data_IF_342054179146
#
_entry.id   IF_342054179146
#
_cell.length_a   1.000
_cell.length_b   1.000
_cell.length_c   1.000
_cell.angle_alpha   90.00
_cell.angle_beta   90.00
_cell.angle_gamma   90.00
#
_symmetry.space_group_name_H-M   'P 1'
#
loop_
_entity.id
_entity.type
_entity.pdbx_description
1 polymer ?
#
# COMPACT_ATOMS: atom_id res chain seq x y z
N UNK A 1 -18.10 -12.75 -14.26
CA UNK A 1 -18.74 -12.41 -12.94
C UNK A 1 -18.45 -13.87 -12.18
N UNK A 2 -17.90 -14.87 -12.42
CA UNK A 2 -18.17 -16.25 -11.67
C UNK A 2 -16.41 -16.67 -11.49
N UNK A 3 -15.83 -15.75 -10.73
CA UNK A 3 -14.21 -17.26 -10.63
C UNK A 3 -13.39 -17.07 -9.60
N UNK A 4 -14.11 -15.94 -8.43
CA UNK A 4 -12.93 -15.91 -7.07
C UNK A 4 -14.09 -17.11 -5.62
N UNK A 5 -15.04 -17.82 -6.11
CA UNK A 5 -15.55 -18.40 -5.30
C UNK A 5 -15.18 -20.22 -5.40
N UNK A 6 -13.95 -20.33 -5.47
CA UNK A 6 -13.10 -21.75 -5.51
C UNK A 6 -12.62 -22.36 -3.85
N UNK A 7 -13.92 -22.85 -2.98
CA UNK A 7 -13.25 -23.52 -2.14
C UNK A 7 -12.54 -22.74 -0.72
N UNK A 8 -12.92 -22.00 0.25
CA UNK A 8 -13.05 -22.22 1.35
C UNK A 8 -14.06 -22.79 2.06
N UNK A 9 -13.49 -23.61 2.89
CA UNK A 9 -14.50 -24.78 3.93
C UNK A 9 -15.23 -23.91 4.52
N UNK A 10 -16.35 -24.51 4.58
CA UNK A 10 -17.56 -23.93 5.42
C UNK A 10 -17.46 -24.04 6.84
N UNK A 11 -16.49 -23.33 7.46
CA UNK A 11 -16.78 -22.61 8.51
C UNK A 11 -17.11 -21.22 9.49
N UNK A 12 -18.08 -21.37 10.78
CA UNK A 12 -18.51 -20.19 11.65
C UNK A 12 -18.06 -19.19 11.24
N UNK A 13 -16.22 -19.04 10.74
CA UNK A 13 -15.89 -17.85 11.24
C UNK A 13 -15.90 -16.91 10.08
N UNK A 14 -16.57 -17.59 8.92
CA UNK A 14 -16.55 -16.89 7.48
C UNK A 14 -18.03 -15.49 7.56
N UNK A 15 -19.29 -16.37 8.46
CA UNK A 15 -20.27 -15.96 8.28
C UNK A 15 -20.11 -14.58 9.34
N UNK A 16 -19.79 -14.43 10.48
CA UNK A 16 -19.55 -13.32 10.79
C UNK A 16 -18.25 -11.94 10.69
N UNK A 17 -17.30 -12.42 9.84
CA UNK A 17 -16.20 -11.79 9.16
C UNK A 17 -17.05 -11.02 8.01
N UNK A 18 -18.01 -11.79 7.46
CA UNK A 18 -18.63 -11.76 5.56
C UNK A 18 -19.94 -10.58 6.75
N UNK A 19 -20.88 -10.93 7.53
CA UNK A 19 -21.94 -10.07 7.99
C UNK A 19 -20.76 -8.49 8.27
N UNK A 20 -19.70 -8.09 8.73
CA UNK A 20 -18.82 -7.35 9.56
C UNK A 20 -18.56 -6.60 8.56
N UNK A 21 -17.43 -7.46 7.08
CA UNK A 21 -17.75 -6.91 6.10
C UNK A 21 -18.35 -5.94 5.45
N UNK A 22 -19.56 -6.56 4.85
CA UNK A 22 -21.11 -6.19 4.43
C UNK A 22 -21.60 -4.70 5.29
N UNK A 23 -21.34 -5.18 6.45
CA UNK A 23 -21.98 -4.01 7.56
C UNK A 23 -21.03 -2.72 7.62
N UNK A 24 -19.62 -2.45 7.16
CA UNK A 24 -18.85 -1.91 7.23
C UNK A 24 -19.18 -0.38 5.91
N UNK A 25 -19.81 0.62 7.01
CA UNK A 25 -19.44 2.26 5.75
C UNK A 25 -18.48 1.99 5.08
N UNK A 26 -17.41 2.19 5.13
CA UNK A 26 -16.35 2.43 3.66
C UNK A 26 -16.22 1.49 2.94
N UNK A 27 -16.40 0.26 3.41
CA UNK A 27 -16.97 -0.84 1.82
C UNK A 27 -18.28 -0.22 1.43
N UNK A 28 -18.93 -0.24 1.64
CA UNK A 28 -20.30 0.32 0.77
C UNK A 28 -20.45 1.81 0.15
N UNK A 29 -19.23 2.78 0.94
CA UNK A 29 -19.01 3.83 0.52
C UNK A 29 -18.02 3.51 -1.19
N UNK A 30 -16.83 2.33 -0.58
CA UNK A 30 -15.85 2.32 -1.78
C UNK A 30 -16.96 1.53 -3.28
N UNK A 31 -17.66 0.85 -2.79
CA UNK A 31 -18.84 0.18 -3.93
C UNK A 31 -19.58 1.37 -4.55
N UNK A 32 -20.08 2.48 -3.73
CA UNK A 32 -21.01 3.73 -4.11
C UNK A 32 -19.55 4.69 -5.31
N UNK A 33 -18.46 4.80 -4.86
CA UNK A 33 -17.40 5.57 -5.21
C UNK A 33 -16.75 4.53 -6.32
N UNK A 34 -16.99 3.63 -6.99
CA UNK A 34 -16.62 2.88 -7.72
C UNK A 34 -14.97 2.33 -7.21
N UNK A 35 -14.55 2.41 -6.45
CA UNK A 35 -13.48 1.68 -5.51
C UNK A 35 -13.66 0.36 -5.67
N UNK A 36 -12.23 -0.34 -5.57
CA UNK A 36 -11.67 -1.88 -5.62
C UNK A 36 -11.97 -2.65 -4.22
N UNK A 37 -11.70 -1.60 -3.30
CA UNK A 37 -11.99 -1.83 -2.14
C UNK A 37 -11.79 -0.64 -0.55
N UNK A 38 -12.15 -0.87 0.19
CA UNK A 38 -12.50 0.49 1.53
C UNK A 38 -10.99 1.00 1.77
N UNK A 39 -9.83 -0.05 0.95
CA UNK A 39 -8.56 0.45 1.61
C UNK A 39 -8.11 2.08 0.89
N UNK A 40 -9.13 2.25 0.14
CA UNK A 40 -8.35 3.36 -0.58
C UNK A 40 -8.34 4.72 0.47
N UNK A 41 -9.49 5.03 1.02
CA UNK A 41 -9.97 5.85 2.07
C UNK A 41 -9.03 5.93 3.57
N UNK A 42 -8.04 5.11 3.93
CA UNK A 42 -6.88 5.16 4.11
C UNK A 42 -5.91 6.16 3.33
N UNK A 43 -5.47 5.68 2.41
CA UNK A 43 -4.74 6.23 1.41
C UNK A 43 -5.06 7.90 1.32
N UNK A 44 -6.42 7.95 0.79
CA UNK A 44 -7.10 9.22 0.84
C UNK A 44 -7.35 9.99 1.74
N UNK A 45 -7.11 9.35 3.22
CA UNK A 45 -7.15 10.55 4.13
C UNK A 45 -5.74 11.09 4.71
N UNK A 46 -4.76 10.20 4.51
CA UNK A 46 -3.46 10.33 4.53
C UNK A 46 -2.88 11.29 3.65
N UNK A 47 -3.62 11.59 2.14
CA UNK A 47 -2.73 12.50 1.65
C UNK A 47 -3.17 13.53 1.58
N UNK A 48 -4.83 13.53 2.01
CA UNK A 48 -5.41 15.43 2.14
C UNK A 48 -4.56 15.38 3.52
N UNK A 49 -4.59 15.16 4.65
CA UNK A 49 -3.63 15.80 5.71
C UNK A 49 -2.10 15.76 5.79
N UNK A 50 -1.39 15.29 4.50
CA UNK A 50 -0.11 15.38 4.95
C UNK A 50 0.65 15.95 3.43
N UNK A 51 -0.18 15.57 2.37
CA UNK A 51 -0.64 16.99 0.42
C UNK A 51 0.97 15.85 0.69
N UNK A 52 0.58 13.92 0.38
CA UNK A 52 1.86 13.07 -0.09
C UNK A 52 2.03 13.17 -1.74
N UNK A 53 0.74 13.32 -2.53
CA UNK A 53 0.39 12.79 -4.04
C UNK A 53 0.14 14.41 -4.73
N UNK A 54 0.81 14.48 -5.91
CA UNK A 54 1.69 15.57 -6.17
C UNK A 54 1.21 15.40 -7.85
N UNK A 55 1.12 15.82 -8.68
CA UNK A 55 1.64 16.28 -10.29
C UNK A 55 3.16 15.83 -9.91
N UNK A 56 3.39 15.27 -11.61
CA UNK A 56 4.89 14.91 -12.14
C UNK A 56 5.93 14.41 -11.02
N UNK A 57 5.12 13.52 -9.75
CA UNK A 57 6.01 12.42 -9.33
C UNK A 57 6.28 11.49 -10.18
N UNK A 58 7.03 10.76 -9.52
CA UNK A 58 7.18 9.39 -9.55
C UNK A 58 6.63 8.59 -8.52
N UNK A 59 5.58 7.41 -8.35
CA UNK A 59 5.05 6.89 -7.16
C UNK A 59 5.24 5.18 -7.56
N UNK A 60 5.67 4.73 -6.57
CA UNK A 60 5.93 2.85 -6.25
C UNK A 60 4.41 2.66 -5.72
N UNK A 61 3.88 1.53 -5.95
CA UNK A 61 2.87 1.22 -5.25
C UNK A 61 3.05 -0.27 -4.57
N UNK A 62 3.41 -0.50 -3.65
CA UNK A 62 3.93 -1.92 -3.14
C UNK A 62 2.96 -2.83 -2.52
N UNK A 63 2.11 -4.12 -2.93
CA UNK A 63 1.07 -4.53 -2.70
C UNK A 63 0.46 -3.57 -2.76
N UNK A 64 -0.30 -3.79 -4.25
CA UNK A 64 -1.18 -2.65 -4.67
C UNK A 64 -2.66 -2.87 -5.18
N UNK A 65 -2.63 -4.47 -5.18
CA UNK A 65 -4.10 -5.41 -5.28
C UNK A 65 -4.75 -5.50 -4.27
N UNK A 66 -6.13 -5.54 -4.48
CA UNK A 66 -7.26 -4.82 -5.63
C UNK A 66 -7.05 -3.83 -6.60
N UNK A 67 -6.21 -3.28 -6.49
CA UNK A 67 -5.82 -1.90 -7.10
C UNK A 67 -6.71 -0.41 -6.59
N UNK A 68 -7.07 -0.32 -5.35
CA UNK A 68 -7.87 0.86 -4.79
C UNK A 68 -6.98 2.28 -4.46
N UNK A 69 -5.72 1.73 -4.09
CA UNK A 69 -4.70 3.08 -4.11
C UNK A 69 -4.54 3.17 -4.98
N UNK A 70 -4.55 2.29 -6.84
CA UNK A 70 -3.97 2.86 -8.00
C UNK A 70 -4.93 3.54 -8.54
N UNK A 71 -6.09 2.59 -8.11
CA UNK A 71 -7.37 3.94 -8.47
C UNK A 71 -7.51 5.62 -8.39
N UNK A 72 -7.58 5.46 -7.02
CA UNK A 72 -7.17 6.60 -5.98
C UNK A 72 -5.71 7.56 -6.94
N UNK A 73 -4.39 6.92 -6.97
CA UNK A 73 -3.86 8.25 -7.99
C UNK A 73 -4.17 8.20 -9.23
N UNK A 74 -4.62 7.40 -9.93
CA UNK A 74 -5.06 7.37 -11.12
C UNK A 74 -5.89 8.52 -11.40
N UNK A 75 -7.30 9.02 -10.48
CA UNK A 75 -8.13 9.82 -10.07
C UNK A 75 -7.55 11.04 -10.03
N UNK A 76 -6.04 11.17 -8.89
CA UNK A 76 -5.75 12.28 -8.31
C UNK A 76 -5.04 12.73 -9.49
N UNK A 77 -4.27 12.49 -10.40
CA UNK A 77 -2.80 12.40 -11.38
C UNK A 77 -3.51 12.75 -12.52
N UNK A 78 -4.67 12.03 -12.99
CA UNK A 78 -5.27 11.88 -14.09
C UNK A 78 -5.11 13.47 -14.77
N UNK A 79 -5.39 13.36 -16.25
CA UNK A 79 -5.30 14.79 -16.89
C UNK A 79 -6.47 14.97 -17.75
N UNK A 80 -7.24 14.47 -17.25
CA UNK A 80 -8.67 14.39 -17.93
C UNK A 80 -9.47 13.79 -19.17
N UNK A 81 -8.16 13.04 -19.77
CA UNK A 81 -8.74 11.87 -20.61
C UNK A 81 -8.82 10.51 -20.48
N UNK A 82 -9.06 10.58 -19.26
CA UNK A 82 -9.06 9.11 -18.38
C UNK A 82 -7.83 8.13 -18.46
N UNK A 83 -6.95 8.30 -19.45
CA UNK A 83 -5.46 7.67 -19.69
C UNK A 83 -4.67 7.96 -19.37
N UNK A 84 -4.26 9.19 -19.25
CA UNK A 84 -3.08 9.82 -19.30
C UNK A 84 -2.64 10.32 -17.54
N UNK A 85 -1.71 10.37 -17.29
CA UNK A 85 -1.22 11.00 -15.70
C UNK A 85 -0.36 11.62 -15.87
N UNK A 86 -0.47 12.94 -15.10
CA UNK A 86 0.85 13.98 -15.12
C UNK A 86 1.65 13.12 -13.51
N UNK A 87 2.30 12.12 -14.06
CA UNK A 87 3.29 11.60 -13.37
C UNK A 87 3.16 10.27 -13.68
N UNK A 88 4.25 9.35 -13.07
CA UNK A 88 4.51 7.98 -13.60
C UNK A 88 3.94 7.18 -12.19
N UNK A 89 2.95 5.81 -12.09
CA UNK A 89 2.74 5.12 -11.33
C UNK A 89 2.96 3.85 -11.21
N UNK A 90 3.97 3.09 -10.73
CA UNK A 90 3.76 1.76 -11.30
C UNK A 90 3.76 0.87 -9.71
N UNK A 91 2.45 0.37 -10.34
CA UNK A 91 1.96 -1.05 -8.88
C UNK A 91 2.67 -2.14 -8.75
N UNK A 92 2.70 -2.74 -8.09
CA UNK A 92 3.61 -4.37 -7.71
C UNK A 92 2.98 -4.93 -7.24
N UNK A 93 2.59 -6.21 -6.80
CA UNK A 93 1.82 -7.15 -6.58
C UNK A 93 2.42 -8.61 -6.85
N UNK A 94 2.35 -9.61 -5.75
CA UNK A 94 2.04 -11.23 -6.23
C UNK A 94 1.02 -11.26 -6.86
N UNK A 95 -0.16 -11.06 -6.59
CA UNK A 95 -1.48 -11.20 -6.88
C UNK A 95 -1.89 -9.94 -8.14
N UNK A 96 -2.46 -11.50 -9.07
CA UNK A 96 -3.08 -10.38 -10.31
C UNK A 96 -3.99 -9.32 -9.76
N UNK A 97 -4.06 -8.24 -10.70
CA UNK A 97 -4.86 -7.12 -10.32
C UNK A 97 -5.69 -6.86 -12.24
N UNK A 98 -6.57 -6.57 -12.20
CA UNK A 98 -7.19 -5.71 -13.45
C UNK A 98 -6.78 -4.30 -13.52
N UNK A 99 -6.19 -4.07 -14.82
CA UNK A 99 -6.08 -3.16 -15.23
C UNK A 99 -6.47 -1.51 -14.53
N UNK A 100 -5.97 -0.61 -14.32
CA UNK A 100 -6.04 0.54 -13.91
C UNK A 100 -5.69 1.54 -14.92
N UNK A 101 -6.60 1.96 -15.52
CA UNK A 101 -5.63 3.33 -17.20
C UNK A 101 -4.35 4.36 -16.54
N UNK A 102 -3.48 4.34 -16.86
CA UNK A 102 -2.43 5.15 -16.70
C UNK A 102 -1.59 4.32 -15.26
N UNK A 103 -1.96 3.84 -15.20
CA UNK A 103 -0.84 2.60 -13.85
C UNK A 103 0.02 1.18 -14.53
N UNK A 104 1.13 1.30 -14.61
CA UNK A 104 2.10 0.47 -14.72
C UNK A 104 1.91 -1.03 -13.97
N UNK A 105 1.94 -2.14 -14.04
CA UNK A 105 1.09 -3.07 -13.31
C UNK A 105 2.42 -3.73 -13.77
N UNK A 106 3.24 -4.08 -12.69
CA UNK A 106 3.98 -5.59 -12.55
C UNK A 106 3.06 -6.81 -11.24
N UNK A 107 3.23 -8.03 -11.81
CA UNK A 107 2.96 -8.85 -11.54
C UNK A 107 4.13 -9.66 -11.12
N UNK A 108 4.82 -10.19 -9.52
CA UNK A 108 5.39 -10.44 -9.03
C UNK A 108 5.89 -10.42 -7.82
N UNK A 109 6.91 -10.85 -7.13
CA UNK A 109 7.70 -11.14 -5.77
C UNK A 109 8.53 -9.84 -5.90
N UNK A 110 8.82 -8.74 -5.78
CA UNK A 110 9.85 -7.53 -5.46
C UNK A 110 10.95 -8.03 -5.22
N UNK A 111 10.78 -9.23 -4.12
CA UNK A 111 12.31 -9.57 -3.99
C UNK A 111 13.27 -10.87 -5.09
N UNK A 112 12.04 -11.25 -6.03
CA UNK A 112 12.81 -11.39 -7.69
C UNK A 112 13.63 -10.40 -8.31
N UNK A 113 14.81 -10.75 -8.13
CA UNK A 113 15.71 -9.91 -9.34
C UNK A 113 15.44 -9.61 -10.49
N UNK A 114 14.40 -10.28 -11.44
CA UNK A 114 13.54 -10.30 -12.79
C UNK A 114 12.73 -8.69 -12.33
N UNK A 115 11.83 -8.93 -11.52
CA UNK A 115 11.00 -8.46 -11.40
C UNK A 115 11.49 -6.99 -10.66
N UNK A 116 12.10 -6.64 -10.07
CA UNK A 116 13.44 -5.39 -9.86
C UNK A 116 13.63 -4.94 -11.19
N UNK A 117 14.03 -5.74 -11.99
CA UNK A 117 14.59 -5.29 -12.82
C UNK A 117 13.55 -4.63 -13.55
N UNK A 118 12.51 -5.33 -13.97
CA UNK A 118 11.50 -4.96 -14.61
C UNK A 118 11.06 -3.32 -13.94
N UNK A 119 10.82 -3.24 -12.97
CA UNK A 119 10.70 -2.19 -12.30
C UNK A 119 11.40 -0.74 -12.20
N UNK A 120 12.97 -1.48 -12.74
CA UNK A 120 14.36 -0.57 -13.22
C UNK A 120 14.23 0.02 -14.29
N UNK A 121 13.29 -0.47 -15.01
CA UNK A 121 13.51 -0.52 -16.66
C UNK A 121 12.45 0.51 -16.62
N UNK A 122 11.14 0.58 -15.60
CA UNK A 122 10.20 1.40 -15.85
C UNK A 122 9.97 2.80 -15.47
N UNK A 123 11.55 2.78 -13.96
CA UNK A 123 11.48 4.24 -13.86
C UNK A 123 12.66 4.83 -14.88
N UNK A 124 13.36 4.17 -15.95
CA UNK A 124 14.19 4.72 -16.83
C UNK A 124 14.99 5.57 -15.99
N UNK A 125 15.76 4.72 -15.14
CA UNK A 125 16.74 5.62 -14.24
C UNK A 125 16.54 6.71 -13.35
N UNK A 126 15.23 6.67 -12.94
CA UNK A 126 14.51 8.09 -12.29
C UNK A 126 14.68 7.54 -11.06
N UNK A 127 14.88 8.02 -10.14
CA UNK A 127 14.37 7.80 -8.54
C UNK A 127 12.70 7.79 -8.22
N UNK A 128 12.13 7.37 -7.68
CA UNK A 128 10.67 7.35 -7.01
C UNK A 128 10.53 8.52 -6.10
N UNK A 129 9.40 9.26 -6.20
CA UNK A 129 9.24 10.53 -5.23
C UNK A 129 8.24 10.02 -3.69
N UNK A 130 7.62 8.94 -4.24
CA UNK A 130 6.96 8.34 -2.77
C UNK A 130 6.75 7.01 -3.28
N UNK A 131 7.06 6.38 -2.13
CA UNK A 131 6.99 4.41 -2.12
C UNK A 131 5.51 4.77 -1.44
N UNK A 132 4.57 4.01 -1.46
CA UNK A 132 3.66 3.53 -0.86
C UNK A 132 3.34 1.89 -0.57
N UNK A 133 3.23 1.11 0.70
CA UNK A 133 3.06 -0.05 1.13
C UNK A 133 1.57 -0.41 1.91
N UNK A 134 0.92 -0.52 1.38
CA UNK A 134 -0.24 -1.58 1.91
C UNK A 134 0.31 -3.20 2.53
N UNK A 135 1.05 -3.26 2.12
CA UNK A 135 1.09 -5.48 2.32
C UNK A 135 0.79 -5.50 3.51
N UNK A 136 0.43 -6.50 3.80
CA UNK A 136 -0.08 -7.21 5.17
C UNK A 136 0.63 -8.90 4.72
N UNK A 137 1.27 -9.47 5.68
CA UNK A 137 1.21 -11.00 5.64
C UNK A 137 -0.28 -11.66 5.95
N UNK A 138 0.05 -12.96 5.33
CA UNK A 138 -0.74 -14.16 5.81
C UNK A 138 -1.20 -14.59 7.38
N UNK A 139 -1.85 -13.77 7.51
CA UNK A 139 -1.61 -14.15 9.77
C UNK A 139 -2.29 -15.67 9.84
N UNK A 140 -1.31 -16.19 10.35
CA UNK A 140 -1.15 -17.66 11.02
C UNK A 140 -2.37 -17.52 12.11
N UNK A 141 -2.37 -16.14 13.36
CA UNK A 141 -3.11 -16.76 14.41
C UNK A 141 -2.16 -17.06 15.29
N UNK A 142 -0.72 -17.42 15.30
CA UNK A 142 0.10 -17.08 16.33
C UNK A 142 1.16 -15.87 16.35
N UNK A 143 1.08 -15.09 17.39
CA UNK A 143 1.52 -13.71 17.73
C UNK A 143 2.87 -13.18 17.29
N UNK A 144 3.57 -14.35 17.72
CA UNK A 144 5.20 -14.18 17.53
C UNK A 144 5.39 -14.41 16.23
N UNK A 145 5.10 -15.40 15.78
CA UNK A 145 4.86 -15.75 14.27
C UNK A 145 4.69 -14.45 12.97
N UNK A 146 3.24 -13.88 13.50
CA UNK A 146 2.51 -13.06 12.58
C UNK A 146 3.31 -11.44 13.04
N UNK A 147 3.60 -11.29 14.14
CA UNK A 147 4.78 -10.13 14.27
C UNK A 147 6.16 -10.26 13.14
N UNK A 148 6.60 -11.64 13.42
CA UNK A 148 7.89 -11.32 12.58
C UNK A 148 7.77 -11.32 11.27
N UNK A 149 6.58 -11.51 11.01
CA UNK A 149 6.03 -11.56 9.18
C UNK A 149 5.87 -10.22 8.72
N UNK A 150 5.21 -9.41 9.96
CA UNK A 150 5.18 -8.01 9.49
C UNK A 150 6.66 -7.09 9.79
N UNK A 151 6.78 -7.30 10.45
CA UNK A 151 8.69 -6.91 10.76
C UNK A 151 9.65 -6.92 9.33
N UNK A 152 9.45 -8.53 9.23
CA UNK A 152 9.67 -8.46 7.98
C UNK A 152 9.27 -7.52 6.66
N UNK A 153 8.00 -7.40 6.00
CA UNK A 153 7.78 -6.72 5.36
C UNK A 153 7.64 -5.25 5.12
N UNK A 154 8.28 -5.04 6.64
CA UNK A 154 8.51 -3.21 6.77
C UNK A 154 9.77 -3.40 6.36
N UNK A 155 11.00 -4.38 6.92
CA UNK A 155 12.11 -3.90 6.40
C UNK A 155 12.60 -4.24 4.67
N UNK A 156 11.59 -5.12 4.33
CA UNK A 156 11.64 -4.99 2.88
C UNK A 156 11.30 -3.53 2.22
N UNK A 157 10.13 -2.87 2.90
CA UNK A 157 9.54 -1.69 1.92
C UNK A 157 10.78 -0.68 2.10
N UNK A 158 11.37 -0.10 3.84
CA UNK A 158 12.14 0.65 4.34
C UNK A 158 13.36 0.26 3.14
N UNK A 159 13.74 -0.93 2.85
CA UNK A 159 15.21 -1.48 2.10
C UNK A 159 15.08 -0.90 0.42
N UNK A 160 14.00 -0.75 -0.26
CA UNK A 160 13.42 -1.25 -1.38
C UNK A 160 13.57 0.69 -1.46
N UNK A 161 12.86 1.51 0.08
CA UNK A 161 12.39 2.80 -0.22
C UNK A 161 14.27 3.43 0.29
N UNK A 162 14.86 2.54 0.40
CA UNK A 162 16.34 3.64 0.70
C UNK A 162 17.16 3.67 -0.66
N UNK A 163 16.72 2.13 -1.71
CA UNK A 163 17.71 2.08 -2.71
C UNK A 163 16.83 2.92 -3.78
N UNK A 164 15.47 2.92 -3.87
CA UNK A 164 14.70 3.33 -4.91
C UNK A 164 14.22 4.88 -4.75
N UNK A 165 14.36 5.41 -3.72
CA UNK A 165 13.94 6.79 -3.61
C UNK A 165 14.82 8.15 -3.49
N UNK A 166 13.77 9.32 -4.13
CA UNK A 166 14.98 10.61 -4.30
C UNK A 166 15.35 10.90 -2.76
N UNK A 167 16.69 11.72 -2.49
CA UNK A 167 16.92 12.16 -1.27
C UNK A 167 15.80 13.00 -0.54
N UNK A 168 14.83 13.55 -1.09
CA UNK A 168 13.59 14.20 -0.56
C UNK A 168 12.06 13.50 -0.72
N UNK A 169 12.62 12.19 -0.80
CA UNK A 169 11.40 11.36 -1.20
C UNK A 169 10.60 11.21 -0.14
N UNK A 170 8.95 10.69 0.02
CA UNK A 170 8.86 10.01 1.15
C UNK A 170 8.48 8.61 1.25
N UNK A 171 8.34 7.47 2.08
CA UNK A 171 7.57 6.32 2.27
C UNK A 171 6.71 6.26 3.00
N UNK A 172 5.72 5.91 2.56
CA UNK A 172 4.39 5.42 3.70
C UNK A 172 3.76 4.00 3.55
N UNK A 173 4.26 3.71 4.70
CA UNK A 173 3.90 1.69 4.70
C UNK A 173 3.19 2.04 6.12
N UNK A 174 2.22 0.35 5.86
CA UNK A 174 1.33 0.02 7.30
C UNK A 174 2.39 -0.76 8.05
N UNK A 175 1.69 -0.65 9.43
CA UNK A 175 2.43 -1.65 10.15
C UNK A 175 1.54 -1.58 11.29
N UNK A 176 1.84 -2.16 12.66
CA UNK A 176 0.84 -2.70 13.20
C UNK A 176 1.76 -2.28 15.03
N UNK A 177 0.84 -1.26 15.61
CA UNK A 177 1.17 -1.35 16.98
C UNK A 177 1.13 -2.41 17.48
N UNK A 178 2.34 -2.88 17.68
CA UNK A 178 2.60 -4.22 18.74
C UNK A 178 4.05 -4.26 19.17
N UNK A 179 4.11 -5.62 19.58
CA UNK A 179 6.00 -5.75 20.38
C UNK A 179 7.23 -4.94 19.14
N UNK A 180 6.75 -5.10 17.95
CA UNK A 180 8.18 -4.46 17.00
C UNK A 180 8.04 -3.47 16.86
N UNK A 181 6.92 -2.28 16.87
CA UNK A 181 6.72 -1.39 16.11
C UNK A 181 7.92 0.20 17.23
N UNK A 182 8.59 -0.42 18.41
CA UNK A 182 9.47 0.61 18.93
C UNK A 182 10.93 0.34 17.84
N UNK A 183 10.88 -0.89 17.53
CA UNK A 183 12.15 -1.09 16.92
C UNK A 183 11.86 -0.50 15.38
N UNK A 184 10.74 -1.04 14.52
CA UNK A 184 10.30 -0.08 13.46
C UNK A 184 10.49 1.25 13.44
N UNK A 185 9.92 1.80 14.99
CA UNK A 185 9.72 3.77 14.76
C UNK A 185 11.28 4.22 14.39
N UNK A 186 12.56 3.26 15.63
CA UNK A 186 13.43 3.49 15.50
C UNK A 186 14.04 3.40 13.94
N UNK A 187 13.83 2.44 13.40
CA UNK A 187 14.99 2.06 11.95
C UNK A 187 14.55 3.12 11.26
N UNK A 188 13.46 3.81 11.46
CA UNK A 188 12.48 4.36 10.38
C UNK A 188 13.31 6.41 10.43
N UNK A 189 13.63 6.41 11.91
CA UNK A 189 14.04 7.11 12.42
C UNK A 189 15.42 7.57 11.66
N UNK A 190 16.47 6.12 11.96
CA UNK A 190 17.59 6.14 11.58
C UNK A 190 17.95 6.29 10.04
N UNK A 191 16.47 6.53 9.30
CA UNK A 191 16.52 6.24 7.98
C UNK A 191 16.01 7.64 7.48
N UNK A 192 14.83 8.19 7.87
CA UNK A 192 14.47 9.44 7.59
C UNK A 192 14.32 10.46 8.64
N UNK A 193 14.80 12.03 7.46
CA UNK A 193 14.76 13.24 8.53
C UNK A 193 13.28 13.15 9.81
N UNK A 194 12.27 13.15 8.73
CA UNK A 194 10.92 13.44 9.93
C UNK A 194 10.22 12.26 9.84
N UNK A 195 9.75 11.20 11.03
CA UNK A 195 9.17 9.91 10.95
C UNK A 195 7.87 10.48 11.64
N UNK A 196 6.77 10.39 11.11
CA UNK A 196 4.70 10.81 11.37
C UNK A 196 4.18 9.33 11.64
N UNK A 197 3.96 8.80 12.53
CA UNK A 197 2.79 7.94 12.51
C UNK A 197 1.20 8.53 12.11
N UNK A 198 0.51 7.72 11.46
CA UNK A 198 -0.43 8.17 10.55
C UNK A 198 -2.14 7.03 10.92
N UNK A 199 -2.82 7.43 11.52
CA UNK A 199 -3.99 6.42 11.79
C UNK A 199 -5.14 6.87 11.27
N UNK A 200 -5.28 6.58 9.92
CA UNK A 200 -6.92 7.27 9.63
C UNK A 200 -8.05 6.46 10.20
N UNK A 201 -8.99 7.19 9.95
CA UNK A 201 -10.52 7.15 10.61
C UNK A 201 -10.71 6.01 9.51
N UNK A 202 -10.61 5.63 8.76
CA UNK A 202 -10.70 4.21 7.76
C UNK A 202 -9.87 2.90 7.92
N UNK A 203 -8.97 3.40 9.20
CA UNK A 203 -8.69 1.70 9.70
C UNK A 203 -9.24 1.55 11.04
N UNK A 204 -9.90 0.21 10.88
CA UNK A 204 -10.78 -0.14 12.33
C UNK A 204 -10.69 0.18 13.57
N UNK A 205 -11.21 0.78 14.19
CA UNK A 205 -11.07 0.84 15.78
C UNK A 205 -10.23 0.15 16.97
N UNK A 206 -10.90 -1.01 16.33
CA UNK A 206 -10.44 -2.54 17.19
C UNK A 206 -8.83 -2.62 16.58
N UNK A 207 -8.09 -2.71 15.40
CA UNK A 207 -7.07 -2.89 14.54
C UNK A 207 -5.84 -2.39 15.55
N UNK A 208 -4.95 -2.85 15.39
CA UNK A 208 -3.26 -2.21 16.15
C UNK A 208 -2.83 -1.69 14.66
N UNK A 209 -3.50 -1.48 13.38
CA UNK A 209 -3.03 -0.85 12.09
C UNK A 209 -3.01 -0.09 12.43
N UNK A 210 -1.25 0.78 12.22
CA UNK A 210 -1.13 2.09 12.07
C UNK A 210 -0.35 2.56 10.56
N UNK A 211 0.11 3.24 9.96
CA UNK A 211 0.81 3.81 8.94
C UNK A 211 1.84 4.99 9.53
N UNK A 212 3.23 4.43 8.76
CA UNK A 212 4.46 5.64 9.38
C UNK A 212 4.82 5.86 8.12
N UNK A 213 4.34 7.34 8.15
CA UNK A 213 4.91 7.81 7.13
C UNK A 213 7.09 8.93 7.43
N UNK A 214 7.83 8.47 6.56
CA UNK A 214 8.75 8.69 6.38
C UNK A 214 9.38 9.75 5.49
N UNK A 215 9.81 10.85 5.92
CA UNK A 215 10.10 12.03 4.74
C UNK A 215 11.63 12.25 4.54
N UNK A 216 12.57 12.61 3.70
CA UNK A 216 13.47 12.96 3.32
C UNK A 216 14.47 11.88 4.18
N UNK A 217 15.52 11.31 3.00
CA UNK A 217 15.91 10.56 3.54
C UNK A 217 17.57 11.13 4.17
N UNK A 218 18.14 10.47 5.48
CA UNK A 218 19.63 11.29 6.10
C UNK A 218 20.36 10.67 5.25
#
# INVERSE_FOLDING_TARGET
EKLYFTRMSKNKFNKSWMKNHLGDPFVKQAQKDGYRARAVYKLSEIDEDAQLIRPGQVIVDLGCAPGSWSQYLARKLGTGDGQTLNGTVIGLDMLPMEPVPGIHFIQGDFREESVLHELETLLDGKKADLVLSDMAPNLSGIASADAARVEYLMELALDFATAHLKPSGALLVKCFNGSTYNDILKRFRDTFVTVTPKKPKASRDYSSEIFLLGRKLR
#
